data_IF_204477059171
#
_entry.id   IF_204477059171
#
_cell.length_a   1.000
_cell.length_b   1.000
_cell.length_c   1.000
_cell.angle_alpha   90.00
_cell.angle_beta   90.00
_cell.angle_gamma   90.00
#
_symmetry.space_group_name_H-M   'P 1'
#
loop_
_entity.id
_entity.type
_entity.pdbx_description
1 polymer ?
#
# COMPACT_ATOMS: atom_id res chain seq x y z
N UNK A 1 -29.94 22.86 11.90
CA UNK A 1 -30.50 21.91 10.81
C UNK A 1 -29.59 21.30 9.92
N UNK A 2 -28.89 22.29 9.07
CA UNK A 2 -27.74 22.13 8.13
C UNK A 2 -26.58 21.01 8.12
N UNK A 3 -26.44 21.37 9.66
CA UNK A 3 -25.06 20.32 10.21
C UNK A 3 -25.67 18.79 9.86
N UNK A 4 -26.39 17.99 9.75
CA UNK A 4 -26.85 16.68 9.48
C UNK A 4 -27.13 16.46 8.12
N UNK A 5 -27.26 17.39 7.02
CA UNK A 5 -27.22 17.25 6.07
C UNK A 5 -25.75 17.49 5.53
N UNK A 6 -24.84 18.05 5.87
CA UNK A 6 -23.06 18.02 5.84
C UNK A 6 -22.44 17.03 6.15
N UNK A 7 -22.93 16.49 7.14
CA UNK A 7 -22.38 15.18 7.59
C UNK A 7 -22.56 14.23 7.49
N UNK A 8 -23.76 13.97 6.66
CA UNK A 8 -24.25 13.12 5.56
C UNK A 8 -24.02 13.20 4.33
N UNK A 9 -24.02 14.28 3.60
CA UNK A 9 -23.43 14.05 2.48
C UNK A 9 -21.41 14.12 2.16
N UNK A 10 -20.96 14.27 3.39
CA UNK A 10 -19.26 14.14 3.34
C UNK A 10 -18.96 12.75 3.85
N UNK A 11 -20.22 11.94 4.65
CA UNK A 11 -20.15 10.73 4.65
C UNK A 11 -20.59 9.73 3.23
N UNK A 12 -21.80 10.32 2.95
CA UNK A 12 -22.01 9.76 1.48
C UNK A 12 -20.92 9.83 0.66
N UNK A 13 -20.26 11.07 -0.02
CA UNK A 13 -19.48 11.34 -0.71
C UNK A 13 -17.89 10.39 -0.44
N UNK A 14 -17.64 10.38 1.09
CA UNK A 14 -16.29 9.48 1.77
C UNK A 14 -16.82 7.74 1.13
N UNK A 15 -17.75 7.27 1.65
CA UNK A 15 -17.89 5.92 1.20
C UNK A 15 -18.10 5.69 -0.26
N UNK A 16 -19.05 6.17 -1.02
CA UNK A 16 -19.43 6.41 -2.42
C UNK A 16 -17.73 6.22 -3.18
N UNK A 17 -17.01 7.46 -2.47
CA UNK A 17 -15.60 7.58 -3.79
C UNK A 17 -14.78 6.09 -3.13
N UNK A 18 -14.38 5.83 -2.25
CA UNK A 18 -13.86 4.53 -1.60
C UNK A 18 -14.59 3.24 -2.53
N UNK A 19 -15.57 2.98 -2.34
CA UNK A 19 -16.12 2.35 -2.76
C UNK A 19 -16.16 1.69 -4.73
N UNK A 20 -16.28 3.44 -5.23
CA UNK A 20 -15.97 3.05 -6.51
C UNK A 20 -14.78 2.85 -7.05
N UNK A 21 -13.39 3.19 -6.02
CA UNK A 21 -12.07 3.06 -6.35
C UNK A 21 -11.94 1.46 -5.87
N UNK A 22 -12.43 0.82 -5.04
CA UNK A 22 -12.48 -0.51 -5.12
C UNK A 22 -13.04 -1.46 -5.89
N UNK A 23 -14.28 -1.06 -7.11
CA UNK A 23 -14.64 -1.78 -7.53
C UNK A 23 -13.82 -1.44 -8.80
N UNK A 24 -13.31 -0.66 -9.33
CA UNK A 24 -12.23 0.02 -10.49
C UNK A 24 -11.60 -0.67 -9.97
N UNK A 25 -10.15 -0.64 -9.16
CA UNK A 25 -9.62 -1.46 -8.58
C UNK A 25 -9.47 -3.03 -9.22
N UNK A 26 -10.41 -3.57 -8.84
CA UNK A 26 -10.50 -4.99 -8.42
C UNK A 26 -11.10 -5.32 -9.99
N UNK A 27 -11.38 -4.46 -10.63
CA UNK A 27 -11.76 -4.75 -12.32
C UNK A 27 -10.54 -4.79 -13.28
N UNK A 28 -10.18 -3.51 -12.35
CA UNK A 28 -8.52 -3.44 -13.45
C UNK A 28 -7.70 -5.10 -12.95
N UNK A 29 -7.28 -5.47 -11.68
CA UNK A 29 -6.74 -6.23 -11.62
C UNK A 29 -7.58 -7.84 -12.37
N UNK A 30 -8.51 -7.68 -12.52
CA UNK A 30 -9.34 -8.84 -13.29
C UNK A 30 -8.93 -8.78 -14.62
N UNK A 31 -8.95 -7.54 -15.48
CA UNK A 31 -8.31 -7.44 -16.27
C UNK A 31 -6.64 -8.09 -16.74
N UNK A 32 -6.23 -7.16 -16.27
CA UNK A 32 -4.65 -7.76 -16.49
C UNK A 32 -4.21 -8.92 -16.01
N UNK A 33 -5.30 -9.63 -15.17
CA UNK A 33 -4.92 -11.32 -14.98
C UNK A 33 -5.62 -12.45 -16.15
N UNK A 34 -6.22 -11.45 -16.91
CA UNK A 34 -6.64 -12.41 -18.26
C UNK A 34 -5.75 -12.01 -19.17
N UNK A 35 -5.04 -11.05 -19.31
CA UNK A 35 -4.00 -10.67 -20.59
C UNK A 35 -2.18 -11.43 -20.29
N UNK A 36 -2.60 -12.07 -18.90
CA UNK A 36 -1.29 -13.24 -19.04
C UNK A 36 -1.57 -14.82 -19.10
N UNK A 37 -2.68 -14.71 -20.14
CA UNK A 37 -3.46 -16.13 -21.25
C UNK A 37 -3.64 -17.34 -20.57
N UNK A 38 -4.08 -17.13 -19.17
CA UNK A 38 -5.03 -17.95 -18.83
C UNK A 38 -6.91 -17.52 -19.43
N UNK A 39 -7.57 -18.27 -19.64
CA UNK A 39 -8.99 -18.08 -20.59
C UNK A 39 -9.41 -17.37 -19.63
N UNK A 40 -10.32 -16.75 -20.01
CA UNK A 40 -11.73 -15.61 -19.07
C UNK A 40 -12.00 -16.28 -18.51
N UNK A 41 -12.87 -17.14 -19.00
CA UNK A 41 -13.73 -18.24 -18.19
C UNK A 41 -12.73 -18.99 -16.97
N UNK A 42 -11.56 -19.35 -17.10
CA UNK A 42 -10.72 -20.05 -15.86
C UNK A 42 -10.50 -19.12 -14.48
N UNK A 43 -10.18 -17.84 -15.06
CA UNK A 43 -9.84 -17.18 -14.15
C UNK A 43 -10.86 -16.32 -13.19
N UNK A 44 -12.26 -16.57 -13.64
CA UNK A 44 -13.24 -15.66 -13.15
C UNK A 44 -13.81 -16.27 -11.58
N UNK A 45 -13.36 -18.07 -11.03
CA UNK A 45 -13.77 -18.56 -9.95
C UNK A 45 -12.70 -18.33 -9.13
N UNK A 46 -11.25 -17.89 -9.54
CA UNK A 46 -9.93 -17.71 -8.43
C UNK A 46 -9.92 -15.89 -7.99
N UNK A 47 -10.73 -15.31 -8.55
CA UNK A 47 -10.89 -13.56 -8.42
C UNK A 47 -11.88 -13.40 -7.51
N UNK A 48 -13.50 -14.01 -7.44
CA UNK A 48 -13.96 -13.92 -7.20
C UNK A 48 -14.24 -14.65 -5.88
N UNK A 49 -13.42 -15.44 -5.73
CA UNK A 49 -13.08 -16.21 -4.29
C UNK A 49 -11.95 -15.21 -3.70
N UNK A 50 -11.17 -15.24 -4.28
CA UNK A 50 -10.19 -13.58 -3.24
C UNK A 50 -10.68 -12.55 -3.08
N UNK A 51 -11.60 -12.33 -3.88
CA UNK A 51 -12.72 -11.02 -3.36
C UNK A 51 -13.80 -10.94 -1.95
N UNK A 52 -14.07 -12.58 -2.18
CA UNK A 52 -14.84 -12.60 -1.61
C UNK A 52 -14.00 -12.73 -0.31
N UNK A 53 -12.99 -13.93 -0.02
CA UNK A 53 -11.51 -13.68 1.18
C UNK A 53 -11.25 -12.11 1.69
N UNK A 54 -11.39 -11.31 0.70
CA UNK A 54 -10.94 -9.97 0.93
C UNK A 54 -12.15 -9.14 1.52
N UNK A 55 -13.16 -9.42 1.21
CA UNK A 55 -14.44 -8.84 1.78
C UNK A 55 -14.17 -9.55 3.35
N UNK A 56 -14.68 -10.30 3.90
CA UNK A 56 -14.32 -11.67 4.41
C UNK A 56 -13.20 -11.29 5.90
N UNK A 57 -12.17 -11.23 5.44
CA UNK A 57 -11.06 -10.54 5.34
C UNK A 57 -11.49 -9.03 6.33
N UNK A 58 -11.97 -7.97 5.66
CA UNK A 58 -12.02 -6.60 5.76
C UNK A 58 -13.03 -6.71 6.76
N UNK A 59 -14.12 -7.66 7.01
CA UNK A 59 -15.41 -7.59 8.21
C UNK A 59 -14.52 -7.99 9.32
N UNK A 60 -13.49 -9.54 8.91
CA UNK A 60 -12.71 -9.54 10.84
C UNK A 60 -11.94 -8.74 11.04
N UNK A 61 -11.22 -8.10 10.29
CA UNK A 61 -10.72 -6.93 10.76
C UNK A 61 -11.19 -5.58 11.53
N UNK A 62 -12.95 -5.11 10.71
CA UNK A 62 -13.73 -3.69 11.38
C UNK A 62 -14.33 -4.86 12.21
N UNK A 63 -14.35 -5.86 12.71
CA UNK A 63 -14.91 -6.22 13.75
C UNK A 63 -13.85 -6.33 15.05
N UNK A 64 -12.50 -6.49 14.53
CA UNK A 64 -11.54 -6.65 15.81
C UNK A 64 -11.55 -5.58 15.99
N UNK A 65 -11.41 -4.22 15.48
CA UNK A 65 -11.11 -2.99 15.55
C UNK A 65 -12.44 -2.19 16.65
N UNK A 66 -13.52 -2.61 16.12
CA UNK A 66 -14.44 -2.05 16.67
C UNK A 66 -14.63 -3.01 18.61
N UNK A 67 -14.24 -4.13 18.56
CA UNK A 67 -14.29 -4.37 19.75
C UNK A 67 -13.12 -4.22 20.42
N UNK A 68 -11.78 -3.69 20.00
CA UNK A 68 -10.70 -3.93 20.44
C UNK A 68 -10.27 -2.46 20.69
N UNK A 69 -10.96 -1.42 20.25
CA UNK A 69 -11.45 0.15 19.70
C UNK A 69 -11.72 0.86 21.08
N UNK A 70 -12.75 0.46 22.07
CA UNK A 70 -13.01 0.32 23.29
C UNK A 70 -11.73 0.23 24.29
N UNK A 71 -10.46 -0.66 23.96
CA UNK A 71 -9.43 -0.47 24.98
C UNK A 71 -7.95 0.34 24.55
N UNK A 72 -8.36 0.59 23.46
CA UNK A 72 -6.83 1.07 22.56
C UNK A 72 -7.16 2.92 23.04
N UNK A 73 -6.21 3.19 23.60
CA UNK A 73 -5.47 4.47 23.44
C UNK A 73 -5.75 4.92 22.12
N UNK A 74 -6.64 5.61 21.34
CA UNK A 74 -6.74 6.55 20.52
C UNK A 74 -5.42 7.34 19.86
N UNK A 75 -4.32 8.18 20.51
CA UNK A 75 -2.87 8.47 20.91
C UNK A 75 -2.58 7.66 20.33
N UNK A 76 -2.40 6.40 21.06
CA UNK A 76 -1.40 5.46 20.16
C UNK A 76 -1.61 4.97 19.05
N UNK A 77 -3.03 5.03 18.91
CA UNK A 77 -3.85 4.14 17.25
C UNK A 77 -3.24 5.09 16.49
N UNK A 78 -3.31 6.82 16.51
CA UNK A 78 -2.59 7.33 15.39
C UNK A 78 -1.19 7.53 15.08
N UNK A 79 -0.63 7.64 16.27
CA UNK A 79 0.75 7.56 16.47
C UNK A 79 1.35 6.45 15.95
N UNK A 80 0.93 5.04 15.62
CA UNK A 80 1.02 3.64 15.50
C UNK A 80 0.64 3.66 13.98
N UNK A 81 -0.46 4.09 13.59
CA UNK A 81 -1.06 4.19 12.02
C UNK A 81 -0.27 4.60 11.00
N UNK A 82 0.16 6.56 11.75
CA UNK A 82 0.43 7.34 11.03
C UNK A 82 1.85 7.34 10.98
N UNK A 83 2.93 6.32 11.89
CA UNK A 83 4.15 6.21 11.96
C UNK A 83 4.04 5.08 10.23
N UNK A 84 3.29 3.98 10.32
CA UNK A 84 3.20 2.96 9.42
C UNK A 84 2.83 3.50 7.63
N UNK A 85 2.22 4.77 7.83
CA UNK A 85 1.60 5.79 6.84
C UNK A 85 2.80 6.57 5.84
N UNK A 86 3.29 6.48 6.72
CA UNK A 86 4.65 7.28 6.69
C UNK A 86 5.78 6.22 5.87
N UNK A 87 6.22 5.36 6.30
CA UNK A 87 7.02 3.95 6.20
C UNK A 87 6.22 3.77 4.77
N UNK A 88 4.66 3.47 4.42
CA UNK A 88 4.51 3.15 3.18
C UNK A 88 4.55 4.37 2.28
N UNK A 89 4.80 5.35 2.05
CA UNK A 89 4.66 6.46 1.71
C UNK A 89 6.48 6.76 1.40
N UNK A 90 7.32 6.52 2.45
CA UNK A 90 8.70 6.05 2.04
C UNK A 90 9.13 5.14 0.47
N UNK A 91 8.66 4.08 0.66
CA UNK A 91 8.38 2.87 -0.11
C UNK A 91 7.85 3.21 -1.60
N UNK A 92 6.42 3.98 -1.64
CA UNK A 92 6.39 4.67 -2.79
C UNK A 92 7.18 5.84 -3.32
N UNK A 93 7.68 6.43 -2.42
CA UNK A 93 9.08 7.62 -3.12
C UNK A 93 10.23 6.95 -3.95
N UNK A 94 10.39 5.53 -3.10
CA UNK A 94 11.21 4.61 -3.30
C UNK A 94 11.29 4.46 -4.84
N UNK A 95 9.90 3.63 -5.10
CA UNK A 95 9.36 2.90 -6.68
C UNK A 95 9.59 4.09 -7.59
N UNK A 96 9.12 5.20 -6.92
CA UNK A 96 8.84 6.62 -7.97
C UNK A 96 10.02 6.67 -8.55
N UNK A 97 11.32 6.90 -7.36
CA UNK A 97 12.52 7.58 -7.84
C UNK A 97 13.27 6.38 -8.74
N UNK A 98 13.17 4.83 -8.56
CA UNK A 98 13.29 3.65 -9.70
C UNK A 98 12.90 3.89 -10.94
N UNK A 99 11.48 3.84 -11.37
CA UNK A 99 11.01 4.14 -12.12
C UNK A 99 11.22 5.27 -13.05
N UNK A 100 11.92 6.79 -12.45
CA UNK A 100 12.59 7.89 -13.10
C UNK A 100 14.11 7.46 -13.46
N UNK A 101 14.73 6.42 -12.98
CA UNK A 101 16.11 5.83 -13.46
C UNK A 101 16.24 5.31 -14.41
N UNK A 102 14.82 4.40 -14.41
CA UNK A 102 14.51 3.37 -15.61
C UNK A 102 14.37 4.41 -16.70
N UNK A 103 13.47 5.47 -16.42
CA UNK A 103 13.11 6.48 -17.75
C UNK A 103 14.67 7.08 -18.13
N UNK A 104 15.85 6.82 -17.17
CA UNK A 104 17.21 7.69 -17.94
C UNK A 104 16.99 9.52 -17.31
N UNK A 105 16.02 9.52 -17.13
CA UNK A 105 15.40 11.03 -16.62
C UNK A 105 16.37 11.58 -14.78
N UNK A 106 16.67 9.89 -14.27
CA UNK A 106 17.72 10.48 -13.30
C UNK A 106 18.87 9.45 -13.08
N UNK A 107 19.96 9.59 -13.96
CA UNK A 107 21.10 8.94 -13.73
C UNK A 107 21.74 8.84 -12.94
N UNK A 108 21.39 8.81 -11.41
CA UNK A 108 22.39 9.20 -10.43
C UNK A 108 22.54 7.95 -9.18
N UNK A 109 23.53 7.50 -9.26
CA UNK A 109 23.57 6.39 -8.58
C UNK A 109 23.08 5.38 -8.85
N UNK A 110 22.59 4.87 -10.47
CA UNK A 110 21.52 4.08 -10.69
C UNK A 110 21.94 2.48 -11.08
N UNK A 111 23.40 2.40 -10.21
CA UNK A 111 23.77 0.95 -9.91
C UNK A 111 23.19 0.02 -9.38
N UNK A 112 22.62 -0.73 -8.32
CA UNK A 112 22.30 -1.67 -8.03
C UNK A 112 23.43 -2.32 -7.15
N UNK A 113 23.13 -2.05 -5.43
CA UNK A 113 23.61 -1.39 -4.79
C UNK A 113 24.45 -3.30 -3.74
N UNK A 114 22.94 -3.82 -4.07
CA UNK A 114 23.00 -5.36 -3.59
C UNK A 114 22.13 -5.91 -4.39
N UNK A 115 22.06 -7.40 -4.15
CA UNK A 115 21.37 -8.31 -5.21
C UNK A 115 20.66 -9.01 -3.95
N UNK A 116 19.29 -8.94 -3.65
CA UNK A 116 18.87 -9.98 -2.92
C UNK A 116 17.74 -11.17 -3.43
N UNK A 117 17.83 -11.17 -4.85
CA UNK A 117 16.75 -11.59 -5.53
C UNK A 117 17.04 -13.33 -5.51
N UNK A 118 18.34 -13.62 -4.59
CA UNK A 118 18.30 -15.04 -4.26
C UNK A 118 18.28 -15.69 -3.28
N UNK A 119 17.72 -14.87 -2.28
CA UNK A 119 17.12 -14.89 -1.32
C UNK A 119 15.10 -14.87 -0.86
N UNK A 120 14.96 -13.63 -1.73
CA UNK A 120 13.26 -13.21 -1.82
C UNK A 120 13.89 -12.82 -2.82
N UNK A 121 12.71 -13.32 -3.93
CA UNK A 121 12.69 -12.66 -5.65
C UNK A 121 11.10 -11.42 -5.54
N UNK A 122 11.67 -10.50 -5.88
CA UNK A 122 10.25 -9.21 -6.21
C UNK A 122 8.97 -10.06 -6.79
N UNK A 123 9.06 -10.93 -7.61
CA UNK A 123 7.95 -11.47 -7.97
C UNK A 123 7.45 -12.76 -6.99
N UNK A 124 7.77 -12.92 -5.92
CA UNK A 124 7.40 -13.95 -4.79
C UNK A 124 6.02 -13.50 -4.43
N UNK A 125 4.51 -14.10 -3.80
CA UNK A 125 3.75 -13.35 -3.53
C UNK A 125 4.11 -12.80 -1.83
N UNK A 126 4.92 -12.96 -0.93
CA UNK A 126 5.53 -12.55 0.26
C UNK A 126 6.44 -11.14 -0.27
N UNK A 127 7.43 -10.86 -1.39
CA UNK A 127 8.47 -10.08 -1.80
C UNK A 127 7.39 -9.02 -2.07
N UNK A 128 5.92 -9.27 -3.19
CA UNK A 128 5.08 -8.61 -3.30
C UNK A 128 4.54 -7.54 -2.43
N UNK A 129 4.23 -8.23 -1.37
CA UNK A 129 3.72 -7.75 -0.40
C UNK A 129 4.42 -6.77 0.36
N UNK A 130 5.21 -7.29 0.76
CA UNK A 130 6.67 -6.50 1.16
C UNK A 130 7.06 -4.91 0.33
N UNK A 131 7.43 -5.26 -0.95
CA UNK A 131 7.33 -4.63 -1.98
C UNK A 131 6.54 -3.20 -1.91
N UNK A 132 5.21 -3.75 -2.02
CA UNK A 132 4.04 -2.93 -1.60
C UNK A 132 4.08 -2.08 -0.45
N UNK A 133 3.91 -2.98 1.00
CA UNK A 133 3.66 -2.12 1.96
C UNK A 133 4.88 -1.62 2.73
N UNK A 134 6.73 -1.70 2.21
CA UNK A 134 7.30 -1.50 3.01
C UNK A 134 8.24 -0.56 1.96
N UNK A 135 8.41 -0.58 0.87
CA UNK A 135 9.21 -0.28 -0.50
C UNK A 135 10.35 -0.95 -0.10
N UNK A 136 10.62 -2.59 -0.45
CA UNK A 136 11.22 -3.83 -0.08
C UNK A 136 11.49 -3.54 -1.92
N UNK A 137 12.74 -3.61 -2.09
CA UNK A 137 13.39 -3.88 -3.65
C UNK A 137 14.51 -4.89 -3.46
N UNK A 138 14.43 -6.05 -4.71
CA UNK A 138 15.83 -6.73 -4.23
C UNK A 138 16.83 -6.50 -5.14
N UNK A 139 17.02 -5.65 -5.38
CA UNK A 139 17.94 -4.53 -6.59
C UNK A 139 17.99 -3.04 -6.26
N UNK A 140 17.84 -2.86 -4.91
CA UNK A 140 18.08 -1.29 -4.96
C UNK A 140 18.71 -0.65 -5.36
N UNK A 141 18.44 0.55 -5.87
CA UNK A 141 19.83 1.41 -5.99
C UNK A 141 20.13 2.67 -4.99
N UNK A 142 21.72 3.15 -5.09
CA UNK A 142 22.02 4.19 -3.89
C UNK A 142 21.15 4.84 -3.82
N UNK A 143 20.82 5.85 -4.66
CA UNK A 143 19.54 6.40 -4.44
C UNK A 143 18.22 6.60 -3.85
N UNK A 144 17.92 4.88 -4.35
CA UNK A 144 16.50 4.57 -3.70
C UNK A 144 16.49 4.32 -1.98
N UNK A 145 18.30 3.80 -1.35
CA UNK A 145 18.17 3.52 -0.57
C UNK A 145 18.35 5.00 0.82
N UNK A 146 19.33 5.92 -0.22
CA UNK A 146 19.37 7.33 0.74
C UNK A 146 18.04 7.89 0.82
N UNK A 147 17.42 8.10 -0.34
CA UNK A 147 15.59 8.79 -0.11
C UNK A 147 14.93 7.83 0.82
N UNK A 148 14.65 6.78 0.81
CA UNK A 148 14.21 6.02 1.74
C UNK A 148 14.64 6.15 3.09
N UNK A 149 16.00 6.17 3.60
CA UNK A 149 15.96 6.09 4.74
C UNK A 149 16.23 7.97 5.09
N UNK A 150 16.38 8.68 4.30
CA UNK A 150 16.49 10.37 4.82
C UNK A 150 14.87 10.69 5.10
N UNK A 151 14.06 10.21 4.07
CA UNK A 151 12.28 10.15 4.30
C UNK A 151 12.20 9.38 5.77
N UNK A 152 12.38 8.41 5.86
CA UNK A 152 11.93 7.71 7.11
C UNK A 152 12.52 8.44 8.14
N UNK A 153 13.56 8.93 8.68
CA UNK A 153 14.06 9.25 9.98
C UNK A 153 14.03 10.46 9.82
N UNK A 154 13.43 11.52 8.84
CA UNK A 154 12.71 12.79 8.82
C UNK A 154 11.30 12.74 9.10
N UNK A 155 10.86 11.94 8.64
CA UNK A 155 9.05 12.09 8.82
C UNK A 155 8.58 11.18 9.94
N UNK A 156 8.99 10.25 9.80
CA UNK A 156 8.79 9.00 11.06
C UNK A 156 9.38 9.83 12.33
N UNK A 157 11.07 10.36 12.36
CA UNK A 157 11.54 11.05 13.41
C UNK A 157 11.00 12.04 13.76
N UNK A 158 10.47 12.76 13.03
CA UNK A 158 9.58 13.89 13.24
C UNK A 158 8.14 14.14 13.74
N UNK A 159 7.15 13.01 13.18
CA UNK A 159 6.03 12.56 13.93
C UNK A 159 6.26 12.05 15.39
N UNK A 160 6.69 11.08 15.07
CA UNK A 160 7.49 10.41 16.84
C UNK A 160 7.61 11.54 17.87
N UNK A 161 8.56 12.16 17.45
CA UNK A 161 9.32 13.29 18.50
C UNK A 161 7.97 14.65 18.45
N UNK A 162 6.87 14.88 17.64
CA UNK A 162 5.73 15.85 17.73
C UNK A 162 4.76 14.97 18.75
N UNK A 163 4.85 13.82 18.47
CA UNK A 163 3.57 13.29 19.14
C UNK A 163 3.40 12.59 20.44
#
# INVERSE_FOLDING_TARGET
KGARLSLALVAFQAVGREGLETVVFTLAIFFAASSTGASFAASVPAAAIGAALGVLGALIIAYAIYRLGHRINLGRFFQVVGSLLMLFAAGLLADAIENLQQLHWLPVLARPLWNTSSLLTDSGPIGDVLHTFLGYAAQPTGLQVVVYWVYVLSAVGGFVWIS
#
